data_IF_150191570553
#
_entry.id   IF_150191570553
#
_cell.length_a   1.000
_cell.length_b   1.000
_cell.length_c   1.000
_cell.angle_alpha   90.00
_cell.angle_beta   90.00
_cell.angle_gamma   90.00
#
_symmetry.space_group_name_H-M   'P 1'
#
loop_
_entity.id
_entity.type
_entity.pdbx_description
1 polymer ?
#
# COMPACT_ATOMS: atom_id res chain seq x y z
N UNK A 1 -12.10 -32.30 5.88
CA UNK A 1 -12.19 -30.72 5.86
C UNK A 1 -13.48 -30.11 5.37
N UNK A 2 -14.14 -28.81 6.09
CA UNK A 2 -15.43 -28.44 6.03
C UNK A 2 -15.16 -27.43 4.97
N UNK A 3 -16.38 -27.06 4.12
CA UNK A 3 -16.87 -26.49 3.37
C UNK A 3 -16.08 -25.01 3.31
N UNK A 4 -16.54 -24.81 4.70
CA UNK A 4 -16.01 -23.09 4.62
C UNK A 4 -14.69 -22.83 5.16
N UNK A 5 -13.71 -23.67 5.12
CA UNK A 5 -12.51 -23.67 5.39
C UNK A 5 -11.50 -23.76 4.01
N UNK A 6 -12.38 -24.95 3.15
CA UNK A 6 -11.83 -24.76 1.79
C UNK A 6 -12.41 -23.47 0.67
N UNK A 7 -13.63 -22.45 1.49
CA UNK A 7 -14.38 -21.22 0.55
C UNK A 7 -13.18 -20.28 1.06
N UNK A 8 -13.21 -20.60 2.05
CA UNK A 8 -12.03 -19.53 3.29
C UNK A 8 -10.34 -19.20 2.36
N UNK A 9 -9.59 -20.53 2.06
CA UNK A 9 -8.55 -20.84 1.27
C UNK A 9 -8.76 -19.98 -0.24
N UNK A 10 -9.88 -20.46 -0.86
CA UNK A 10 -10.17 -19.98 -2.05
C UNK A 10 -10.10 -18.59 -2.27
N UNK A 11 -10.98 -18.24 -1.29
CA UNK A 11 -11.18 -16.66 -1.22
C UNK A 11 -9.75 -16.22 -1.37
N UNK A 12 -8.72 -16.44 -0.65
CA UNK A 12 -7.10 -15.52 0.19
C UNK A 12 -6.55 -16.31 -1.19
N UNK A 13 -6.45 -17.64 -1.77
CA UNK A 13 -5.70 -17.70 -2.81
C UNK A 13 -6.35 -17.22 -4.53
N UNK A 14 -7.95 -16.42 -4.16
CA UNK A 14 -7.95 -15.65 -4.98
C UNK A 14 -7.11 -14.23 -5.79
N UNK A 15 -6.09 -13.96 -4.66
CA UNK A 15 -5.49 -13.05 -5.24
C UNK A 15 -4.12 -13.32 -6.37
N UNK A 16 -4.05 -12.40 -7.06
CA UNK A 16 -3.55 -13.11 -8.08
C UNK A 16 -2.38 -11.86 -8.07
N UNK A 17 -1.15 -12.71 -8.24
CA UNK A 17 0.48 -11.52 -7.99
C UNK A 17 0.99 -11.05 -9.40
N UNK A 18 0.58 -9.75 -9.52
CA UNK A 18 0.87 -9.26 -10.51
C UNK A 18 2.54 -8.80 -9.88
N UNK A 19 3.33 -8.96 -11.24
CA UNK A 19 4.73 -8.47 -11.41
C UNK A 19 4.52 -6.66 -11.15
N UNK A 20 4.77 -5.88 -10.62
CA UNK A 20 5.03 -4.32 -10.39
C UNK A 20 6.18 -3.77 -10.96
N UNK A 21 6.79 -4.05 -10.50
CA UNK A 21 8.28 -3.37 -10.70
C UNK A 21 9.66 -4.20 -10.19
N UNK A 22 10.88 -3.87 -10.05
CA UNK A 22 11.92 -4.70 -9.80
C UNK A 22 12.54 -3.95 -8.42
N UNK A 23 12.79 -4.41 -7.63
CA UNK A 23 13.21 -4.39 -6.64
C UNK A 23 14.28 -3.08 -6.55
N UNK A 24 14.67 -2.81 -7.53
CA UNK A 24 16.00 -1.90 -7.71
C UNK A 24 15.35 -0.55 -8.10
N UNK A 25 14.24 -0.52 -8.60
CA UNK A 25 13.19 0.32 -8.35
C UNK A 25 12.83 1.28 -7.47
N UNK A 26 12.90 0.27 -6.03
CA UNK A 26 12.70 1.15 -5.12
C UNK A 26 13.47 2.08 -4.30
N UNK A 27 12.84 2.82 -3.68
CA UNK A 27 13.62 3.84 -2.90
C UNK A 27 13.72 3.81 -1.79
N UNK A 28 14.67 3.31 -0.29
CA UNK A 28 14.74 2.89 1.15
C UNK A 28 13.69 3.85 1.55
N UNK A 29 12.95 4.60 2.15
CA UNK A 29 12.32 5.22 3.20
C UNK A 29 11.81 6.30 2.43
N UNK A 30 11.28 5.82 1.12
CA UNK A 30 10.78 6.95 0.33
C UNK A 30 9.47 6.26 -0.67
N UNK A 31 8.45 7.01 -1.01
CA UNK A 31 7.84 6.62 -2.35
C UNK A 31 7.90 6.44 -3.85
N UNK A 32 7.66 5.65 -4.42
CA UNK A 32 7.57 5.17 -5.89
C UNK A 32 6.46 4.84 -6.19
N UNK A 33 6.10 5.45 -7.30
CA UNK A 33 4.77 5.29 -8.16
C UNK A 33 4.72 4.54 -8.96
N UNK A 34 3.65 3.99 -8.85
CA UNK A 34 3.33 2.30 -10.14
C UNK A 34 2.18 2.60 -10.55
N UNK A 35 2.03 1.78 -11.52
CA UNK A 35 0.57 2.00 -12.49
C UNK A 35 -0.08 0.42 -12.71
N UNK A 36 -1.48 0.40 -11.77
CA UNK A 36 -1.89 -0.42 -11.61
C UNK A 36 -3.70 -0.71 -11.83
N UNK A 37 -4.22 -1.36 -12.90
CA UNK A 37 -5.34 -1.08 -13.59
C UNK A 37 -6.36 0.65 -13.50
N UNK A 38 -5.20 1.22 -14.13
CA UNK A 38 -5.81 2.49 -14.30
C UNK A 38 -5.72 3.10 -13.36
N UNK A 39 -5.35 3.05 -11.85
CA UNK A 39 -5.15 3.63 -10.85
C UNK A 39 -3.71 3.76 -10.61
N UNK A 40 -3.18 4.86 -9.87
CA UNK A 40 -1.79 5.16 -9.27
C UNK A 40 -1.22 4.78 -7.82
N UNK A 41 -0.30 3.95 -7.81
CA UNK A 41 -0.01 3.34 -6.17
C UNK A 41 1.52 3.93 -5.84
N UNK A 42 1.31 4.14 -4.46
CA UNK A 42 2.33 4.74 -3.94
C UNK A 42 2.98 3.84 -3.15
N UNK A 43 4.14 3.07 -3.78
CA UNK A 43 5.14 2.17 -3.09
C UNK A 43 6.12 2.68 -2.03
N UNK A 44 5.76 2.15 -0.73
CA UNK A 44 6.91 2.87 0.54
C UNK A 44 8.00 1.75 0.56
N UNK A 45 8.88 1.55 0.47
CA UNK A 45 10.03 0.52 0.85
C UNK A 45 11.02 1.35 2.31
N UNK A 46 10.72 0.58 3.11
CA UNK A 46 11.05 0.63 4.73
C UNK A 46 11.57 -0.32 5.31
N UNK A 47 12.83 -0.81 4.75
CA UNK A 47 13.87 -1.93 4.96
C UNK A 47 13.99 -1.67 6.38
N UNK A 48 14.28 -0.84 7.27
CA UNK A 48 14.91 -1.09 8.87
C UNK A 48 13.67 -1.10 9.41
N UNK A 49 12.14 -1.73 9.01
CA UNK A 49 10.85 -1.59 10.20
C UNK A 49 11.51 -2.83 11.02
N UNK A 50 11.02 -2.27 12.15
CA UNK A 50 11.34 -3.75 13.10
C UNK A 50 10.24 -4.79 12.97
N UNK A 51 8.83 -4.24 12.64
CA UNK A 51 8.39 -5.39 12.19
C UNK A 51 8.49 -6.51 11.38
N UNK A 52 9.17 -5.99 10.43
CA UNK A 52 9.49 -7.07 9.73
C UNK A 52 9.03 -6.79 7.99
N UNK A 53 7.82 -6.09 7.80
CA UNK A 53 7.24 -5.82 6.78
C UNK A 53 8.05 -4.47 6.53
N UNK A 54 8.30 -4.71 5.22
CA UNK A 54 9.14 -3.78 4.71
C UNK A 54 8.73 -3.06 3.46
N UNK A 55 7.27 -3.30 3.32
CA UNK A 55 6.85 -2.68 1.91
C UNK A 55 5.43 -2.65 2.06
N UNK A 56 4.51 -1.72 1.38
CA UNK A 56 3.43 -0.76 1.21
C UNK A 56 2.87 -0.49 0.32
N UNK A 57 1.62 -0.49 -0.35
CA UNK A 57 1.05 0.10 -1.55
C UNK A 57 -0.02 0.93 -1.19
N UNK A 58 0.21 1.48 -1.19
CA UNK A 58 -0.99 2.76 -1.03
C UNK A 58 -1.48 3.71 -1.48
N UNK A 59 -3.08 3.97 -2.26
CA UNK A 59 -3.40 4.70 -2.62
C UNK A 59 -2.18 6.11 -3.18
N UNK A 60 -2.53 6.51 -4.04
CA UNK A 60 -1.03 7.89 -4.75
C UNK A 60 -2.15 9.05 -4.58
N UNK A 61 -3.31 9.38 -4.89
CA UNK A 61 -4.52 9.79 -4.86
C UNK A 61 -4.88 10.62 -3.23
N UNK A 62 -4.32 12.20 -3.20
CA UNK A 62 -4.91 12.55 -2.09
C UNK A 62 -6.25 12.73 -2.11
N UNK A 63 -7.36 11.92 -1.40
CA UNK A 63 -8.43 12.16 -1.37
C UNK A 63 -9.32 13.82 -0.69
N UNK A 64 -8.55 14.58 -0.43
CA UNK A 64 -8.79 16.08 -0.17
C UNK A 64 -8.58 16.74 -1.13
N UNK A 65 -6.98 16.71 -1.89
CA UNK A 65 -6.92 17.76 -2.99
C UNK A 65 -7.08 17.04 -4.51
N UNK A 66 -7.57 15.68 -4.26
CA UNK A 66 -7.54 15.24 -5.38
C UNK A 66 -6.45 14.80 -6.38
N UNK A 67 -5.23 15.04 -6.07
CA UNK A 67 -3.91 14.99 -6.30
C UNK A 67 -3.01 13.84 -6.33
N UNK A 68 -2.52 13.62 -7.40
CA UNK A 68 -1.66 12.06 -7.40
C UNK A 68 0.14 12.15 -6.29
N UNK A 69 -0.31 12.69 -5.18
CA UNK A 69 0.70 12.88 -4.47
C UNK A 69 1.36 12.31 -3.17
N UNK A 70 0.91 11.38 -2.71
CA UNK A 70 0.65 10.61 -1.68
C UNK A 70 2.22 10.03 -1.87
N UNK A 71 2.52 9.57 -2.70
CA UNK A 71 4.19 8.84 -2.73
C UNK A 71 5.65 10.44 -2.68
N UNK A 72 5.07 11.16 -2.65
CA UNK A 72 5.72 12.03 -2.49
C UNK A 72 6.02 12.53 -0.60
N UNK A 73 5.26 12.09 -0.37
CA UNK A 73 5.00 12.49 1.34
C UNK A 73 5.81 11.87 2.24
N UNK A 74 6.17 12.32 3.55
CA UNK A 74 7.32 12.07 4.30
C UNK A 74 6.39 10.96 4.79
N UNK A 75 7.47 9.76 5.08
CA UNK A 75 7.14 8.67 5.81
C UNK A 75 7.79 9.26 7.47
N UNK A 76 7.00 8.21 8.61
CA UNK A 76 7.21 8.81 10.20
C UNK A 76 6.65 8.24 10.96
N UNK A 77 6.62 7.96 12.47
CA UNK A 77 5.93 7.66 13.16
C UNK A 77 4.85 8.41 14.26
N UNK A 78 4.32 8.05 14.26
CA UNK A 78 3.18 8.99 15.08
C UNK A 78 2.47 8.15 15.81
N UNK A 79 2.45 8.23 17.86
CA UNK A 79 2.04 7.41 18.44
C UNK A 79 1.81 5.74 18.17
N UNK A 80 2.92 5.89 17.88
CA UNK A 80 3.07 4.07 17.95
C UNK A 80 3.25 3.60 16.41
N UNK A 81 1.95 4.35 15.33
CA UNK A 81 1.81 4.19 13.85
C UNK A 81 2.91 4.64 12.54
N UNK A 82 3.09 3.78 11.54
CA UNK A 82 3.94 4.25 10.93
C UNK A 82 2.72 5.02 10.03
N UNK A 83 3.46 6.26 9.19
CA UNK A 83 2.41 7.10 8.52
C UNK A 83 2.95 7.43 7.44
N UNK A 84 2.28 8.06 6.55
CA UNK A 84 2.80 8.91 5.55
C UNK A 84 2.02 10.41 5.53
N UNK A 85 2.99 11.40 5.79
CA UNK A 85 2.33 12.83 5.75
C UNK A 85 1.95 13.31 4.28
N UNK A 86 0.70 13.69 3.98
CA UNK A 86 0.06 14.10 2.90
C UNK A 86 1.27 15.54 2.23
N UNK A 87 1.69 15.90 1.67
CA UNK A 87 2.43 16.90 0.92
C UNK A 87 1.36 18.11 1.07
N UNK A 88 0.35 18.19 0.90
CA UNK A 88 -0.90 19.37 0.28
C UNK A 88 -1.50 19.73 2.07
N UNK A 89 -1.83 18.59 2.53
CA UNK A 89 -2.42 19.49 3.59
C UNK A 89 -2.41 19.26 5.70
N UNK A 90 -1.22 17.66 5.12
CA UNK A 90 -0.44 17.53 6.02
C UNK A 90 -1.29 16.34 6.96
N UNK A 91 -2.06 15.51 6.32
CA UNK A 91 -3.14 14.69 6.88
C UNK A 91 -1.87 13.39 6.86
N UNK A 92 -2.29 12.83 7.97
CA UNK A 92 -1.32 11.29 8.33
C UNK A 92 -2.25 10.52 8.08
N UNK A 93 -2.17 9.42 7.06
CA UNK A 93 -2.28 7.92 6.52
C UNK A 93 -1.75 7.03 7.03
N UNK A 94 -2.16 5.93 7.95
CA UNK A 94 -1.75 5.00 8.44
C UNK A 94 -1.27 3.84 6.79
N UNK A 95 -0.02 3.98 7.09
CA UNK A 95 0.49 2.95 5.70
C UNK A 95 0.09 1.48 5.65
N UNK A 96 -0.47 0.78 7.09
CA UNK A 96 -1.35 -0.44 6.63
C UNK A 96 -2.42 -0.76 6.51
N UNK A 97 -3.40 0.47 6.76
CA UNK A 97 -4.68 0.12 6.30
C UNK A 97 -4.98 1.81 5.80
N UNK A 98 -4.43 2.77 5.49
CA UNK A 98 -4.87 3.17 4.61
C UNK A 98 -6.08 4.33 5.52
N UNK A 99 -6.29 4.45 7.02
CA UNK A 99 -7.00 5.56 7.49
C UNK A 99 -6.25 6.35 8.04
N UNK A 100 -7.25 7.81 7.68
CA UNK A 100 -6.71 9.40 8.23
C UNK A 100 -6.66 9.16 9.99
N UNK A 101 -5.58 10.06 10.19
CA UNK A 101 -5.66 9.72 11.62
C UNK A 101 -6.18 11.02 12.41
N UNK A 102 -6.57 11.96 11.42
CA UNK A 102 -7.23 13.52 11.91
C UNK A 102 -8.65 13.47 11.52
N UNK A 103 -8.98 12.94 10.11
CA UNK A 103 -9.98 12.75 9.93
C UNK A 103 -10.37 11.61 8.68
N UNK A 104 -11.32 10.35 9.96
CA UNK A 104 -11.76 9.31 9.74
C UNK A 104 -12.52 8.68 8.22
N UNK A 105 -12.92 9.91 7.75
CA UNK A 105 -14.09 10.30 6.34
C UNK A 105 -12.88 10.09 5.27
N UNK A 106 -11.95 10.33 5.67
CA UNK A 106 -10.63 10.54 4.26
C UNK A 106 -10.29 8.61 4.24
N UNK A 107 -10.04 8.59 3.63
CA UNK A 107 -9.44 6.67 4.05
C UNK A 107 -8.61 6.54 2.17
N UNK A 108 -7.14 6.20 2.28
CA UNK A 108 -6.82 5.92 1.30
C UNK A 108 -6.95 3.90 1.38
N UNK A 109 -7.04 3.36 0.40
CA UNK A 109 -6.68 1.79 -0.50
C UNK A 109 -5.72 1.45 0.22
N UNK A 110 -5.39 0.26 0.18
CA UNK A 110 -4.03 -0.70 0.56
C UNK A 110 -4.30 -1.71 -0.45
N UNK A 111 -3.09 -2.45 -0.88
CA UNK A 111 -2.86 -3.56 -1.68
C UNK A 111 -1.49 -4.11 -0.94
N UNK A 112 -2.13 -5.52 -0.88
CA UNK A 112 -1.12 -6.23 -0.38
C UNK A 112 -0.13 -6.50 -1.50
N UNK A 113 1.47 -6.65 -0.93
CA UNK A 113 2.82 -6.30 -1.91
C UNK A 113 3.23 -7.42 -1.02
N UNK A 114 4.48 -7.49 -2.04
CA UNK A 114 5.64 -8.49 -1.70
C UNK A 114 6.62 -8.33 -2.77
N UNK A 115 8.00 -8.72 -2.19
CA UNK A 115 9.16 -8.80 -2.62
C UNK A 115 9.44 -10.24 -2.82
N UNK A 116 9.57 -10.55 -4.10
CA UNK A 116 9.82 -12.35 -4.84
C UNK A 116 11.12 -11.93 -5.28
N UNK A 117 12.00 -12.02 -4.48
CA UNK A 117 13.47 -12.24 -5.18
C UNK A 117 13.76 -11.02 -5.89
N UNK A 118 14.09 -10.56 -7.13
CA UNK A 118 14.42 -9.07 -7.26
C UNK A 118 13.56 -8.50 -7.67
N UNK A 119 11.71 -8.89 -7.64
CA UNK A 119 10.74 -8.60 -8.14
C UNK A 119 9.67 -7.94 -6.88
N UNK A 120 9.08 -7.34 -7.26
CA UNK A 120 8.00 -6.52 -6.45
C UNK A 120 6.54 -7.20 -7.42
N UNK A 121 6.11 -7.65 -6.61
CA UNK A 121 4.78 -8.47 -6.57
C UNK A 121 3.45 -7.28 -5.93
N UNK A 122 2.43 -7.05 -6.69
CA UNK A 122 1.14 -6.61 -6.10
C UNK A 122 -0.13 -7.79 -6.00
N UNK A 123 -0.94 -7.50 -5.25
CA UNK A 123 -1.97 -8.78 -4.61
C UNK A 123 -3.21 -8.32 -5.76
N UNK A 124 -4.16 -8.64 -6.20
CA UNK A 124 -4.79 -8.29 -7.15
C UNK A 124 -6.30 -9.25 -7.10
N UNK A 125 -7.25 -8.86 -6.65
CA UNK A 125 -8.58 -9.80 -6.21
C UNK A 125 -9.00 -9.82 -7.71
N UNK A 126 -9.39 -11.27 -7.81
CA UNK A 126 -10.27 -11.90 -8.97
C UNK A 126 -11.57 -11.14 -9.18
N UNK A 127 -12.50 -10.46 -8.21
CA UNK A 127 -13.27 -10.06 -7.77
C UNK A 127 -13.05 -8.35 -8.71
N UNK A 128 -12.50 -7.91 -8.96
CA UNK A 128 -11.53 -7.04 -9.24
C UNK A 128 -11.06 -6.06 -8.32
N UNK A 129 -10.90 -4.37 -8.35
CA UNK A 129 -10.55 -4.04 -7.65
C UNK A 129 -10.95 -3.58 -6.76
N UNK A 130 -9.57 -3.70 -5.28
CA UNK A 130 -10.30 -3.39 -3.80
C UNK A 130 -11.10 -2.21 -3.65
#
# INVERSE_FOLDING_TARGET
MSPSSATLLEQQQALQWQSLCSRADLVANSGVVAWVDGAQIALFYLPGEESGKQLYAIDNRDPKSGANVIGRGIVGNLAGDLVIAAPLYKQHFRLEDGTCLEYPEQQLRTWPVRLQGDGVEIGLSELGSI
#
